data_IF_462439921961
#
_entry.id   IF_462439921961
#
_cell.length_a   1.000
_cell.length_b   1.000
_cell.length_c   1.000
_cell.angle_alpha   90.00
_cell.angle_beta   90.00
_cell.angle_gamma   90.00
#
_symmetry.space_group_name_H-M   'P 1'
#
loop_
_entity.id
_entity.type
_entity.pdbx_description
1 polymer ?
#
# COMPACT_ATOMS: atom_id res chain seq x y z
N UNK A 1 17.45 -1.08 5.58
CA UNK A 1 16.29 -0.87 6.54
C UNK A 1 15.93 -2.24 6.83
N UNK A 2 16.38 -2.44 7.67
CA UNK A 2 15.53 -3.62 8.44
C UNK A 2 14.14 -3.26 8.52
N UNK A 3 13.06 -4.92 8.06
CA UNK A 3 11.54 -5.00 8.19
C UNK A 3 10.94 -6.27 9.18
N UNK A 4 10.11 -6.27 10.04
CA UNK A 4 10.24 -7.33 10.71
C UNK A 4 8.62 -7.58 10.82
N UNK A 5 8.90 -9.42 10.72
CA UNK A 5 7.53 -9.76 10.56
C UNK A 5 7.38 -10.81 11.71
N UNK A 6 6.67 -10.73 12.56
CA UNK A 6 6.22 -11.41 13.89
C UNK A 6 4.60 -12.21 14.26
N UNK A 7 4.18 -12.81 14.92
CA UNK A 7 2.93 -13.24 15.15
C UNK A 7 1.94 -12.14 15.37
N UNK A 8 2.62 -10.88 15.89
CA UNK A 8 1.85 -9.57 16.91
C UNK A 8 2.21 -8.56 16.06
N UNK A 9 3.12 -8.37 15.38
CA UNK A 9 3.55 -6.97 14.69
C UNK A 9 4.64 -7.37 13.48
N UNK A 10 4.10 -6.23 12.58
CA UNK A 10 5.01 -6.01 10.81
C UNK A 10 5.56 -4.25 11.63
N UNK A 11 6.55 -4.47 11.26
CA UNK A 11 7.52 -3.24 11.64
C UNK A 11 8.02 -3.23 9.61
N UNK A 12 7.50 -1.93 9.53
CA UNK A 12 7.78 -1.68 7.69
C UNK A 12 8.72 -0.09 7.79
N UNK A 13 9.49 -0.09 7.03
CA UNK A 13 9.85 1.47 7.28
C UNK A 13 10.41 1.70 5.54
N UNK A 14 9.69 2.92 5.27
CA UNK A 14 10.11 3.16 4.03
C UNK A 14 9.20 4.73 3.86
N UNK A 15 10.72 5.16 2.91
CA UNK A 15 10.35 6.65 2.37
C UNK A 15 8.95 7.09 1.45
N UNK A 16 8.46 7.88 1.62
CA UNK A 16 7.85 8.47 1.00
C UNK A 16 7.66 9.95 0.37
N UNK A 17 7.64 10.49 -0.73
CA UNK A 17 7.70 11.45 -1.10
C UNK A 17 6.43 12.30 -0.54
N UNK A 18 6.50 13.36 0.29
CA UNK A 18 5.56 13.71 1.31
C UNK A 18 4.98 14.94 0.48
N UNK A 19 5.71 15.81 -0.06
CA UNK A 19 5.05 16.87 -0.83
C UNK A 19 5.24 17.11 -2.43
N UNK A 20 4.10 17.66 -3.13
CA UNK A 20 3.69 17.75 -4.34
C UNK A 20 4.73 19.77 -5.22
N UNK A 21 5.66 19.84 -4.31
CA UNK A 21 6.21 21.26 -4.64
C UNK A 21 6.46 21.46 -5.93
N UNK A 22 6.43 20.67 -7.35
CA UNK A 22 6.70 21.22 -8.37
C UNK A 22 5.76 20.66 -8.97
N UNK A 23 5.68 21.44 -10.27
CA UNK A 23 4.48 21.09 -11.69
C UNK A 23 5.02 20.47 -12.45
N UNK A 24 6.21 19.71 -12.34
CA UNK A 24 6.87 18.82 -13.03
C UNK A 24 6.65 17.06 -12.73
N UNK A 25 5.91 16.47 -11.39
CA UNK A 25 6.24 15.49 -11.68
C UNK A 25 4.91 14.75 -10.77
N UNK A 26 4.08 14.71 -11.81
CA UNK A 26 2.78 13.57 -11.77
C UNK A 26 3.41 12.41 -11.75
N UNK A 27 2.54 10.87 -11.40
CA UNK A 27 3.13 9.98 -10.95
C UNK A 27 3.02 9.31 -12.17
N UNK A 28 3.64 8.69 -12.73
CA UNK A 28 3.57 8.21 -14.41
C UNK A 28 2.34 7.49 -14.19
N UNK A 29 1.80 7.98 -15.89
CA UNK A 29 0.05 6.54 -16.10
C UNK A 29 0.96 5.25 -15.67
N UNK A 30 -0.35 4.75 -15.49
CA UNK A 30 0.03 2.85 -15.19
C UNK A 30 -1.23 2.46 -14.00
N UNK A 31 -1.01 1.72 -13.71
CA UNK A 31 -1.52 0.48 -12.69
C UNK A 31 -1.50 0.25 -11.21
N UNK A 32 -1.33 1.31 -10.67
CA UNK A 32 -0.25 0.72 -9.17
C UNK A 32 -0.71 1.77 -8.24
N UNK A 33 -0.70 1.83 -7.08
CA UNK A 33 -1.10 2.52 -6.05
C UNK A 33 0.29 2.89 -5.55
N UNK A 34 0.28 3.53 -4.68
CA UNK A 34 1.24 4.56 -3.28
C UNK A 34 0.53 4.78 -2.53
N UNK A 35 1.41 4.58 -1.18
CA UNK A 35 0.40 5.10 0.48
C UNK A 35 0.32 6.57 0.36
N UNK A 36 -0.69 6.74 0.79
CA UNK A 36 -1.01 8.30 0.78
C UNK A 36 -1.07 9.11 2.33
N UNK A 37 -1.11 10.42 2.30
CA UNK A 37 -1.02 11.32 3.32
C UNK A 37 -2.94 11.13 3.60
N UNK A 38 -3.42 11.32 5.10
CA UNK A 38 -4.85 11.53 5.10
C UNK A 38 -5.28 12.67 4.86
N UNK A 39 -3.91 14.11 3.95
CA UNK A 39 -4.79 15.12 3.65
C UNK A 39 -5.55 14.63 2.26
N UNK A 40 -5.84 16.37 1.70
CA UNK A 40 -6.89 16.03 0.64
C UNK A 40 -6.19 15.59 -0.75
N UNK A 41 -4.97 14.83 -0.43
CA UNK A 41 -4.72 14.28 -1.58
C UNK A 41 -4.53 12.68 -1.92
N UNK A 42 -4.87 11.85 -0.72
CA UNK A 42 -5.59 10.68 -1.37
C UNK A 42 -6.90 10.45 -1.61
N UNK A 43 -7.30 9.82 -2.84
CA UNK A 43 -8.25 9.02 -3.41
C UNK A 43 -9.20 8.28 -2.86
N UNK A 44 -8.12 7.20 -1.76
CA UNK A 44 -8.91 6.38 -1.42
C UNK A 44 -8.38 5.47 0.20
N UNK A 45 -8.87 4.80 0.91
CA UNK A 45 -8.78 4.34 2.25
C UNK A 45 -9.48 2.91 2.24
N UNK A 46 -8.69 1.80 3.11
CA UNK A 46 -8.67 0.85 3.45
C UNK A 46 -9.15 1.10 5.26
N UNK A 47 -9.43 0.81 5.95
CA UNK A 47 -9.60 0.48 7.40
C UNK A 47 -9.72 -0.26 7.84
N UNK A 48 -8.73 -0.77 8.97
CA UNK A 48 -8.28 -2.00 9.47
C UNK A 48 -9.03 -1.79 11.02
N UNK A 49 -9.60 -2.78 11.66
CA UNK A 49 -10.22 -2.34 13.11
C UNK A 49 -8.80 -3.98 13.65
N UNK A 50 -8.40 -2.91 14.90
CA UNK A 50 -7.88 -4.02 15.93
C UNK A 50 -8.75 -4.59 16.84
N UNK A 51 -8.81 -5.56 17.33
CA UNK A 51 -9.66 -6.43 18.97
C UNK A 51 -9.87 -5.73 20.28
N UNK A 52 -8.58 -4.71 19.87
CA UNK A 52 -8.44 -4.02 21.58
C UNK A 52 -8.24 -2.70 21.26
N UNK A 53 -8.32 -1.75 22.49
CA UNK A 53 -7.99 -0.80 22.26
C UNK A 53 -6.33 0.02 22.42
N UNK A 54 -5.74 -0.07 21.20
CA UNK A 54 -4.38 -0.18 20.69
C UNK A 54 -3.78 1.08 20.76
N UNK A 55 -3.08 1.63 21.14
CA UNK A 55 -2.19 2.67 20.72
C UNK A 55 -1.54 2.68 19.45
N UNK A 56 -2.22 3.34 18.20
CA UNK A 56 -1.79 3.48 17.01
C UNK A 56 -0.46 4.15 16.25
N UNK A 57 0.37 4.88 17.92
CA UNK A 57 0.77 5.52 17.60
C UNK A 57 2.24 5.44 16.09
N UNK A 58 2.45 4.42 16.13
CA UNK A 58 3.47 4.06 15.58
C UNK A 58 2.92 3.67 13.83
N UNK A 59 1.43 4.33 13.46
CA UNK A 59 1.22 3.63 11.95
C UNK A 59 1.01 5.97 10.75
N UNK A 60 1.96 6.55 12.36
CA UNK A 60 1.57 7.98 11.52
C UNK A 60 3.11 8.20 10.68
N UNK A 61 2.63 9.14 9.65
CA UNK A 61 1.89 10.19 9.23
C UNK A 61 0.80 9.45 8.32
N UNK A 62 0.48 8.00 7.89
CA UNK A 62 -0.37 7.83 7.25
C UNK A 62 -1.76 7.27 7.80
N UNK A 63 -1.74 7.06 8.65
CA UNK A 63 -3.05 7.01 9.38
C UNK A 63 -3.22 7.68 10.24
N UNK A 64 -4.49 7.96 10.44
CA UNK A 64 -5.25 9.18 11.31
C UNK A 64 -6.06 8.11 12.12
N UNK A 65 -5.78 8.43 13.84
CA UNK A 65 -6.34 8.20 14.44
C UNK A 65 -7.33 8.61 14.69
N UNK A 66 -8.68 7.93 14.13
CA UNK A 66 -10.12 8.88 14.92
C UNK A 66 -9.98 8.81 16.14
N UNK A 67 -10.37 10.18 16.69
CA UNK A 67 -10.28 10.06 18.08
C UNK A 67 -11.25 9.22 19.29
N UNK A 68 -11.80 8.50 18.35
CA UNK A 68 -12.46 6.99 19.31
C UNK A 68 -12.24 5.96 18.51
N UNK A 69 -11.08 5.10 19.42
CA UNK A 69 -10.58 3.36 19.16
C UNK A 69 -10.85 2.62 18.00
N UNK A 70 -10.45 2.10 18.06
CA UNK A 70 -9.74 0.53 17.52
C UNK A 70 -9.85 0.49 15.90
N UNK A 71 -9.50 1.54 15.30
CA UNK A 71 -9.34 1.25 14.19
C UNK A 71 -7.74 2.04 13.65
N UNK A 72 -7.25 1.51 12.29
CA UNK A 72 -6.19 2.16 11.49
C UNK A 72 -6.93 2.67 10.39
N UNK A 73 -6.79 3.75 10.03
CA UNK A 73 -7.10 3.97 8.33
C UNK A 73 -5.54 4.21 7.23
N UNK A 74 -5.70 3.19 6.34
CA UNK A 74 -4.56 3.75 5.46
C UNK A 74 -5.06 4.22 4.36
N UNK A 75 -4.53 5.36 3.98
CA UNK A 75 -4.48 6.28 2.67
C UNK A 75 -3.93 6.45 1.36
N UNK A 76 -3.95 5.77 0.15
CA UNK A 76 -3.36 5.62 -0.76
C UNK A 76 -3.89 6.76 -2.18
N UNK A 77 -2.80 6.89 -2.98
CA UNK A 77 -3.22 7.53 -4.16
C UNK A 77 -2.56 6.54 -5.27
N UNK A 78 -3.85 6.38 -6.24
CA UNK A 78 -3.95 5.07 -7.15
C UNK A 78 -3.51 5.65 -8.46
N UNK A 79 -2.69 5.40 -9.10
CA UNK A 79 -2.96 5.64 -11.17
C UNK A 79 -3.55 4.35 -11.16
N UNK A 80 -4.92 4.67 -11.98
CA UNK A 80 -5.89 4.12 -12.57
C UNK A 80 -5.43 3.91 -14.10
N UNK A 81 -5.26 4.66 -14.68
CA UNK A 81 -5.22 4.97 -16.13
C UNK A 81 -3.57 4.66 -16.83
N UNK A 82 -4.13 3.42 -18.03
CA UNK A 82 -2.98 3.18 -18.53
C UNK A 82 -2.71 1.71 -18.30
N UNK A 83 -1.85 0.93 -18.37
CA UNK A 83 -1.51 -0.35 -18.97
C UNK A 83 -0.18 -1.08 -18.15
N UNK A 84 -0.63 -1.74 -16.87
CA UNK A 84 0.45 -2.44 -16.22
C UNK A 84 1.59 -3.10 -17.03
N UNK A 85 1.33 -3.05 -18.30
CA UNK A 85 2.58 -3.90 -19.10
C UNK A 85 2.89 -3.06 -19.92
N UNK A 86 3.24 -1.96 -19.56
CA UNK A 86 3.91 -0.93 -20.73
C UNK A 86 4.83 -0.41 -19.28
N UNK A 87 6.03 -0.32 -19.32
CA UNK A 87 7.10 0.08 -18.43
C UNK A 87 7.50 1.36 -17.97
N UNK A 88 7.14 2.10 -16.90
CA UNK A 88 7.06 3.19 -16.70
C UNK A 88 8.29 3.33 -16.17
N UNK A 89 8.60 4.87 -16.01
CA UNK A 89 9.98 5.50 -15.46
C UNK A 89 9.96 6.03 -14.05
N UNK A 90 10.57 5.22 -13.17
CA UNK A 90 10.81 5.62 -11.54
C UNK A 90 12.21 5.52 -11.25
N UNK A 91 12.38 6.25 -10.05
CA UNK A 91 13.74 6.43 -9.84
C UNK A 91 14.17 4.75 -9.40
N UNK A 92 15.46 4.22 -10.40
CA UNK A 92 15.91 3.04 -9.93
C UNK A 92 16.89 2.88 -8.67
N UNK A 93 17.57 3.62 -8.32
CA UNK A 93 18.61 4.17 -7.31
C UNK A 93 18.92 3.23 -6.03
N UNK A 94 17.68 3.22 -5.61
CA UNK A 94 17.13 1.81 -4.49
C UNK A 94 15.75 0.81 -4.96
N UNK A 95 15.54 -0.13 -4.32
CA UNK A 95 14.60 -0.79 -4.17
C UNK A 95 13.22 0.13 -3.35
N UNK A 96 12.13 -0.04 -4.11
CA UNK A 96 10.87 0.45 -3.80
C UNK A 96 9.66 -0.58 -3.89
N UNK A 97 8.64 -0.44 -3.46
CA UNK A 97 7.46 -1.02 -2.93
C UNK A 97 6.31 0.12 -3.94
N UNK A 98 5.53 -0.39 -4.85
CA UNK A 98 4.30 -0.18 -5.52
C UNK A 98 3.31 -1.32 -4.88
N UNK A 99 2.00 -0.58 -4.84
CA UNK A 99 1.01 -1.91 -4.50
C UNK A 99 0.00 -1.78 -5.67
N UNK A 100 0.17 -2.95 -5.92
CA UNK A 100 -0.37 -3.25 -7.42
C UNK A 100 -2.30 -3.11 -7.40
N UNK A 101 -2.58 -2.81 -8.46
CA UNK A 101 -4.11 -1.99 -8.69
C UNK A 101 -4.98 -3.07 -9.89
N UNK A 102 -6.24 -3.32 -9.67
CA UNK A 102 -7.01 -4.19 -10.25
C UNK A 102 -6.97 -5.37 -10.36
N UNK A 103 -5.81 -5.87 -10.16
CA UNK A 103 -4.75 -7.66 -10.00
C UNK A 103 -3.94 -7.44 -9.36
N UNK A 104 -3.24 -8.59 -9.09
CA UNK A 104 -2.09 -9.18 -8.14
C UNK A 104 -0.84 -8.47 -9.19
N UNK A 105 -0.70 -8.57 -10.42
CA UNK A 105 0.19 -8.27 -11.54
C UNK A 105 0.38 -6.59 -10.77
N UNK A 106 2.06 -6.41 -11.04
CA UNK A 106 2.69 -5.59 -10.60
C UNK A 106 2.91 -4.70 -12.20
N UNK A 107 2.49 -3.34 -11.96
CA UNK A 107 3.14 -2.64 -12.77
C UNK A 107 4.34 -2.48 -13.34
N UNK A 108 4.78 -2.62 -14.61
CA UNK A 108 6.26 -2.95 -15.30
C UNK A 108 6.91 -1.66 -14.61
N UNK A 109 8.24 -2.13 -14.51
CA UNK A 109 8.93 -0.60 -14.40
C UNK A 109 10.29 -0.41 -15.23
N UNK A 110 10.78 0.30 -15.79
CA UNK A 110 12.20 0.45 -16.97
C UNK A 110 13.31 -0.16 -15.61
N UNK A 111 13.94 -1.25 -15.90
CA UNK A 111 15.55 -1.62 -15.14
C UNK A 111 15.13 -1.88 -14.17
N UNK A 112 13.45 -2.50 -13.82
CA UNK A 112 13.87 -3.04 -12.28
C UNK A 112 13.15 -4.57 -12.54
N UNK A 113 13.19 -5.63 -11.38
CA UNK A 113 12.64 -6.53 -11.70
C UNK A 113 11.63 -6.63 -10.37
N UNK A 114 10.14 -6.77 -10.68
CA UNK A 114 9.11 -6.91 -9.16
C UNK A 114 8.92 -8.27 -9.05
N UNK A 115 9.01 -8.71 -7.77
CA UNK A 115 8.43 -9.46 -6.81
C UNK A 115 7.34 -9.23 -6.05
N UNK A 116 6.11 -10.21 -6.66
CA UNK A 116 4.98 -10.00 -5.52
C UNK A 116 4.86 -10.38 -4.40
N UNK A 117 4.90 -9.72 -3.06
CA UNK A 117 4.91 -9.70 -1.91
C UNK A 117 3.32 -9.92 -1.32
N UNK A 118 3.40 -10.35 -0.19
CA UNK A 118 2.28 -10.24 0.52
C UNK A 118 2.33 -9.66 2.22
N UNK A 119 1.25 -9.69 2.37
CA UNK A 119 0.93 -9.60 4.06
C UNK A 119 -0.44 -9.54 4.32
N UNK A 120 -0.92 -10.50 4.92
CA UNK A 120 -1.60 -10.80 5.95
C UNK A 120 -2.18 -10.19 7.48
N UNK A 121 -3.03 -9.06 7.29
CA UNK A 121 -3.40 -8.85 8.75
C UNK A 121 -4.76 -9.26 9.42
N UNK A 122 -4.53 -9.90 10.04
CA UNK A 122 -5.69 -10.15 11.04
C UNK A 122 -6.20 -8.20 11.11
N UNK A 123 -7.75 -8.51 11.27
CA UNK A 123 -8.77 -7.27 11.36
C UNK A 123 -10.17 -7.98 11.64
N UNK A 124 -10.27 -7.14 13.27
CA UNK A 124 -11.70 -7.43 13.24
C UNK A 124 -12.59 -7.30 12.76
N UNK A 125 -13.71 -7.79 12.72
CA UNK A 125 -14.57 -6.90 11.93
C UNK A 125 -14.56 -6.54 10.48
N UNK A 126 -13.37 -7.41 9.86
CA UNK A 126 -13.28 -6.57 7.85
C UNK A 126 -14.59 -7.66 7.24
N UNK A 127 -15.58 -7.90 7.71
CA UNK A 127 -16.63 -8.26 6.81
C UNK A 127 -16.87 -7.38 5.93
N UNK A 128 -17.87 -8.06 4.75
CA UNK A 128 -18.30 -7.54 3.00
C UNK A 128 -18.54 -6.26 3.67
N UNK A 129 -18.31 -5.25 4.65
CA UNK A 129 -19.08 -4.44 4.87
C UNK A 129 -18.68 -3.03 4.22
N UNK A 130 -19.82 -2.17 3.44
CA UNK A 130 -19.46 -0.88 2.62
C UNK A 130 -18.72 -0.04 3.58
N UNK A 131 -18.30 0.01 4.73
CA UNK A 131 -17.78 0.82 5.35
C UNK A 131 -16.09 0.98 5.46
N UNK A 132 -15.27 0.00 5.61
CA UNK A 132 -14.01 -0.14 5.38
C UNK A 132 -13.14 0.02 4.04
N UNK A 133 -13.86 0.60 3.10
CA UNK A 133 -12.88 1.17 2.21
C UNK A 133 -13.65 2.22 1.33
N UNK A 134 -13.07 3.24 0.86
CA UNK A 134 -14.00 4.36 0.17
C UNK A 134 -12.71 4.19 -1.09
N UNK A 135 -13.15 4.90 -2.52
CA UNK A 135 -12.25 5.63 -3.33
C UNK A 135 -11.77 4.05 -4.06
N UNK A 136 -10.28 4.45 -4.90
CA UNK A 136 -9.15 4.13 -5.25
C UNK A 136 -8.92 3.55 -4.29
N UNK A 137 -8.43 1.97 -4.37
CA UNK A 137 -7.19 1.63 -3.16
C UNK A 137 -6.68 0.26 -4.14
N UNK A 138 -5.40 -0.21 -3.68
CA UNK A 138 -4.82 -1.46 -4.33
C UNK A 138 -5.65 -2.26 -4.05
N UNK A 139 -5.27 -3.39 -5.06
CA UNK A 139 -5.42 -5.01 -5.26
C UNK A 139 -5.40 -5.77 -3.70
N UNK A 140 -6.41 -6.08 -3.41
CA UNK A 140 -6.46 -6.92 -1.51
C UNK A 140 -7.25 -7.88 -1.64
N UNK A 141 -6.84 -8.98 -1.19
CA UNK A 141 -7.95 -10.03 -0.95
C UNK A 141 -8.43 -10.09 0.59
N UNK A 142 -9.74 -10.36 0.50
CA UNK A 142 -10.89 -10.53 2.39
C UNK A 142 -10.69 -11.67 2.22
N UNK A 143 -10.43 -12.16 3.96
CA UNK A 143 -10.48 -13.71 4.60
C UNK A 143 -12.01 -13.67 3.92
N UNK A 144 -12.54 -15.39 4.50
CA UNK A 144 -13.21 -15.54 4.73
C UNK A 144 -13.43 -15.81 6.47
N UNK A 145 -15.29 -16.11 6.31
CA UNK A 145 -15.40 -15.82 7.92
C UNK A 145 -14.29 -17.20 8.77
N UNK A 146 -13.91 -17.96 8.31
CA UNK A 146 -12.57 -18.72 8.76
C UNK A 146 -11.45 -18.20 9.03
N UNK A 147 -10.88 -17.75 8.22
CA UNK A 147 -10.08 -16.42 8.10
C UNK A 147 -9.84 -15.17 7.56
N UNK A 148 -10.45 -14.45 9.03
CA UNK A 148 -10.77 -13.08 9.22
C UNK A 148 -9.47 -12.45 8.74
N UNK A 149 -9.55 -11.24 8.21
CA UNK A 149 -8.16 -10.35 7.83
C UNK A 149 -8.40 -9.64 6.42
N UNK A 150 -7.54 -9.04 6.48
CA UNK A 150 -7.24 -8.30 4.59
C UNK A 150 -5.77 -8.59 4.22
N UNK A 151 -5.37 -9.47 3.27
CA UNK A 151 -4.18 -9.90 2.42
C UNK A 151 -3.76 -8.60 1.54
N UNK A 152 -2.83 -7.77 2.12
CA UNK A 152 -2.46 -6.59 1.05
C UNK A 152 -1.29 -7.03 0.01
N UNK A 153 -1.24 -7.01 -1.18
CA UNK A 153 -0.51 -6.94 -1.74
C UNK A 153 0.67 -5.98 -2.09
N UNK A 154 1.99 -6.25 -2.31
CA UNK A 154 3.16 -5.31 -2.82
C UNK A 154 3.67 -5.82 -3.88
N UNK A 155 4.54 -4.73 -4.57
CA UNK A 155 5.28 -5.01 -5.44
C UNK A 155 6.65 -4.55 -5.26
N UNK A 156 7.17 -5.42 -5.03
CA UNK A 156 8.86 -5.30 -4.63
C UNK A 156 10.23 -5.19 -5.88
N UNK A 157 10.69 -4.28 -5.71
CA UNK A 157 11.03 -3.74 -7.04
C UNK A 157 12.59 -3.70 -6.96
N UNK A 158 13.00 -4.29 -7.55
CA UNK A 158 15.07 -4.31 -7.03
C UNK A 158 15.63 -4.09 -8.50
N UNK A 159 16.67 -3.51 -8.90
CA UNK A 159 17.64 -3.16 -9.66
C UNK A 159 17.98 -4.66 -10.56
N UNK A 160 18.07 -4.89 -11.70
CA UNK A 160 18.54 -5.69 -12.37
C UNK A 160 20.01 -5.48 -12.15
N UNK A 161 20.18 -6.53 -11.58
CA UNK A 161 21.60 -7.33 -11.52
C UNK A 161 21.94 -7.51 -12.97
N UNK A 162 23.30 -6.62 -13.27
CA UNK A 162 23.45 -7.09 -14.69
C UNK A 162 24.50 -8.81 -14.77
N UNK A 163 23.69 -9.93 -15.56
CA UNK A 163 24.09 -10.98 -15.66
C UNK A 163 25.60 -10.96 -16.26
N UNK A 164 26.16 -11.47 -14.99
CA UNK A 164 27.91 -11.35 -14.76
C UNK A 164 28.06 -12.56 -15.94
#
# INVERSE_FOLDING_TARGET
MQGEVSQYRVIRNFCIKTIHRTIYQYWPTGQYCIYGKPDKQSYGWIEMYDDRQSNFFSVWPFANQRYYHWAIRLYFFCQTSGNKKIPISLPITKPFYLLPYGSRDCQQVKWMVATTEWIKYHTHDYSYSYYQKHGTVPNHKLGDWNHNGITMFYCYYESKKPSS
#
